data_IF_541102552453
#
_entry.id   IF_541102552453
#
_cell.length_a   1.000
_cell.length_b   1.000
_cell.length_c   1.000
_cell.angle_alpha   90.00
_cell.angle_beta   90.00
_cell.angle_gamma   90.00
#
_symmetry.space_group_name_H-M   'P 1'
#
loop_
_entity.id
_entity.type
_entity.pdbx_description
1 polymer ?
#
# COMPACT_ATOMS: atom_id res chain seq x y z
N UNK A 1 -15.29 -13.43 17.68
CA UNK A 1 -14.70 -12.54 17.53
C UNK A 1 -15.61 -11.02 17.81
N UNK A 2 -15.14 -10.41 18.71
CA UNK A 2 -16.35 -8.76 19.52
C UNK A 2 -17.47 -8.08 17.87
N UNK A 3 -18.08 -8.10 17.91
CA UNK A 3 -19.07 -7.36 16.59
C UNK A 3 -18.21 -5.75 16.97
N UNK A 4 -18.13 -5.11 15.78
CA UNK A 4 -17.58 -3.63 15.87
C UNK A 4 -18.66 -3.47 14.94
N UNK A 5 -18.86 -1.98 16.14
CA UNK A 5 -20.58 -1.73 15.73
C UNK A 5 -20.23 -0.28 16.48
N UNK A 6 -21.21 0.90 16.47
CA UNK A 6 -21.17 2.47 16.87
C UNK A 6 -20.72 2.36 18.16
N UNK A 7 -21.27 1.71 19.36
CA UNK A 7 -20.62 1.53 20.13
C UNK A 7 -19.56 1.02 20.55
N UNK A 8 -18.87 0.34 19.75
CA UNK A 8 -17.40 -0.07 19.84
C UNK A 8 -16.37 1.40 19.22
N UNK A 9 -16.92 2.19 18.34
CA UNK A 9 -16.27 2.90 18.01
C UNK A 9 -16.34 4.32 19.06
N UNK A 10 -17.77 4.28 19.76
CA UNK A 10 -17.88 5.14 20.86
C UNK A 10 -17.08 5.02 21.80
N UNK A 11 -16.96 3.73 22.39
CA UNK A 11 -16.06 3.40 23.32
C UNK A 11 -14.59 3.79 23.25
N UNK A 12 -14.17 3.94 21.97
CA UNK A 12 -13.00 4.59 21.37
C UNK A 12 -12.61 6.03 21.43
N UNK A 13 -14.06 6.86 21.97
CA UNK A 13 -13.50 8.03 21.77
C UNK A 13 -14.16 8.83 20.58
N UNK A 14 -14.83 7.44 19.68
CA UNK A 14 -14.62 8.25 17.93
C UNK A 14 -16.05 8.60 18.39
N UNK A 15 -16.59 9.91 17.86
CA UNK A 15 -18.04 10.23 17.61
C UNK A 15 -18.81 9.53 16.28
N UNK A 16 -20.12 9.46 16.35
CA UNK A 16 -20.62 8.84 14.99
C UNK A 16 -20.56 9.75 14.01
N UNK A 17 -20.41 11.05 14.11
CA UNK A 17 -20.40 12.13 12.63
C UNK A 17 -18.90 11.58 12.41
N UNK A 18 -18.02 11.65 13.18
CA UNK A 18 -16.46 11.03 12.75
C UNK A 18 -16.59 9.77 12.10
N UNK A 19 -16.94 8.45 12.26
CA UNK A 19 -16.99 7.60 11.45
C UNK A 19 -17.89 7.34 10.48
N UNK A 20 -19.12 7.90 10.63
CA UNK A 20 -19.88 7.93 9.07
C UNK A 20 -19.45 8.83 8.06
N UNK A 21 -18.26 10.62 8.30
CA UNK A 21 -18.07 10.54 7.53
C UNK A 21 -16.76 9.88 6.89
N UNK A 22 -15.81 8.64 7.98
CA UNK A 22 -14.88 8.03 7.43
C UNK A 22 -15.82 6.75 6.32
N UNK A 23 -16.85 6.51 6.77
CA UNK A 23 -17.36 5.51 6.06
C UNK A 23 -17.95 5.96 4.93
N UNK A 24 -18.27 7.30 4.28
CA UNK A 24 -18.89 7.41 3.66
C UNK A 24 -17.83 7.70 2.33
N UNK A 25 -16.77 7.87 2.59
CA UNK A 25 -15.33 8.24 1.63
C UNK A 25 -14.65 6.42 1.44
N UNK A 26 -15.04 5.63 2.97
CA UNK A 26 -13.82 4.68 2.50
C UNK A 26 -15.19 3.52 2.05
N UNK A 27 -16.14 3.42 2.14
CA UNK A 27 -17.03 2.23 1.68
C UNK A 27 -16.77 1.98 0.32
N UNK A 28 -16.40 0.95 0.36
CA UNK A 28 -16.63 -0.24 -0.62
C UNK A 28 -17.56 -0.06 -1.99
N UNK A 29 -17.57 -0.03 -3.23
CA UNK A 29 -18.51 0.32 -4.43
C UNK A 29 -19.08 -1.21 -4.29
N UNK A 30 -20.26 -1.14 -3.81
CA UNK A 30 -21.65 -2.29 -4.41
C UNK A 30 -21.57 -2.77 -5.51
N UNK A 31 -21.03 -4.18 -5.72
CA UNK A 31 -20.76 -5.25 -6.74
C UNK A 31 -19.75 -5.13 -7.43
N UNK A 32 -18.66 -3.87 -6.72
CA UNK A 32 -17.38 -3.89 -7.81
C UNK A 32 -16.71 -4.96 -7.60
N UNK A 33 -16.35 -5.76 -8.63
CA UNK A 33 -14.94 -6.77 -8.30
C UNK A 33 -13.65 -5.89 -8.49
N UNK A 34 -13.00 -5.95 -7.62
CA UNK A 34 -11.92 -4.95 -6.84
C UNK A 34 -10.90 -4.97 -8.26
N UNK A 35 -10.45 -6.12 -8.09
CA UNK A 35 -9.25 -7.13 -8.87
C UNK A 35 -9.48 -6.34 -10.19
N UNK A 36 -10.85 -7.37 -11.01
CA UNK A 36 -11.10 -6.81 -12.57
C UNK A 36 -10.75 -5.09 -12.82
N UNK A 37 -11.62 -4.01 -11.80
CA UNK A 37 -11.38 -2.89 -11.87
C UNK A 37 -10.01 -2.02 -11.97
N UNK A 38 -9.20 -2.84 -10.92
CA UNK A 38 -7.99 -2.13 -10.86
C UNK A 38 -6.57 -2.19 -12.12
N UNK A 39 -7.45 -3.38 -12.69
CA UNK A 39 -6.29 -3.88 -13.78
C UNK A 39 -6.04 -2.51 -15.03
N UNK A 40 -6.92 -2.28 -15.26
CA UNK A 40 -6.49 -0.95 -16.44
C UNK A 40 -5.69 0.41 -16.08
N UNK A 41 -6.05 0.52 -14.96
CA UNK A 41 -5.46 1.53 -14.11
C UNK A 41 -3.80 1.28 -14.06
N UNK A 42 -4.07 -0.16 -13.42
CA UNK A 42 -2.69 -0.76 -13.02
C UNK A 42 -1.82 -0.92 -14.26
N UNK A 43 -2.21 -1.64 -15.37
CA UNK A 43 -1.46 -1.18 -16.72
C UNK A 43 -0.99 -0.17 -17.31
N UNK A 44 -1.57 0.63 -16.81
CA UNK A 44 -1.20 2.12 -17.63
C UNK A 44 -0.31 2.53 -16.88
N UNK A 45 -0.07 2.60 -15.33
CA UNK A 45 0.25 3.25 -14.51
C UNK A 45 2.09 2.04 -14.46
N UNK A 46 1.58 0.45 -14.76
CA UNK A 46 3.23 -0.25 -14.94
C UNK A 46 3.22 0.62 -16.64
N UNK A 47 3.08 0.65 -17.17
CA UNK A 47 3.43 1.11 -18.66
C UNK A 47 4.22 2.31 -18.37
N UNK A 48 3.93 3.36 -17.77
CA UNK A 48 4.51 4.61 -17.21
C UNK A 48 5.41 4.47 -16.49
N UNK A 49 5.64 3.83 -15.90
CA UNK A 49 7.04 3.62 -14.72
C UNK A 49 8.11 2.60 -15.50
N UNK A 50 8.05 1.81 -16.42
CA UNK A 50 8.44 1.32 -17.46
C UNK A 50 9.31 2.41 -18.25
N UNK A 51 8.48 2.98 -18.71
CA UNK A 51 8.95 4.56 -19.78
C UNK A 51 9.93 5.60 -19.38
N UNK A 52 9.89 5.40 -17.53
CA UNK A 52 10.84 6.34 -16.82
C UNK A 52 11.97 6.06 -17.36
N UNK A 53 12.57 7.40 -17.70
CA UNK A 53 14.80 7.45 -17.50
C UNK A 53 15.35 6.54 -16.65
N UNK A 54 16.63 6.02 -17.15
CA UNK A 54 17.17 4.97 -16.62
C UNK A 54 18.82 6.04 -16.46
N UNK A 55 18.96 5.56 -15.25
CA UNK A 55 20.65 6.05 -15.29
C UNK A 55 21.80 5.27 -15.44
N UNK A 56 22.69 5.43 -15.83
CA UNK A 56 23.85 4.24 -16.07
C UNK A 56 24.11 2.88 -14.96
N UNK A 57 23.98 3.53 -13.93
CA UNK A 57 24.24 2.69 -12.77
C UNK A 57 23.33 3.05 -11.31
N UNK A 58 23.54 2.06 -10.57
CA UNK A 58 23.04 2.76 -9.34
C UNK A 58 23.51 3.91 -8.68
N UNK A 59 24.71 4.27 -8.53
CA UNK A 59 25.23 5.67 -8.10
C UNK A 59 24.63 6.82 -8.97
N UNK A 60 24.62 6.51 -10.17
CA UNK A 60 24.26 7.74 -10.70
C UNK A 60 22.38 7.45 -11.83
N UNK A 61 21.14 7.43 -10.66
CA UNK A 61 19.97 7.16 -11.02
C UNK A 61 19.64 8.18 -11.63
N UNK A 62 19.06 8.01 -12.34
CA UNK A 62 17.93 9.20 -12.92
C UNK A 62 16.86 9.00 -11.59
N UNK A 63 15.94 9.89 -11.01
CA UNK A 63 15.19 10.46 -10.45
C UNK A 63 14.03 10.74 -11.02
N UNK A 64 12.60 10.16 -10.61
CA UNK A 64 11.42 10.18 -10.86
C UNK A 64 10.29 10.92 -9.79
N UNK A 65 9.97 11.77 -9.75
CA UNK A 65 9.32 12.74 -8.65
C UNK A 65 7.82 12.42 -9.24
N UNK A 66 7.21 12.27 -8.05
CA UNK A 66 5.72 11.66 -8.30
C UNK A 66 4.59 12.46 -7.15
N UNK A 67 5.31 12.47 -5.64
CA UNK A 67 4.34 13.22 -4.88
C UNK A 67 5.62 14.66 -4.29
N UNK A 68 4.75 15.37 -4.20
CA UNK A 68 5.01 16.50 -3.51
C UNK A 68 4.25 16.79 -1.64
N UNK A 69 4.59 17.31 -0.97
CA UNK A 69 3.96 17.62 0.41
C UNK A 69 4.79 18.08 1.31
N UNK A 70 4.59 19.38 1.42
CA UNK A 70 5.44 20.62 1.98
C UNK A 70 6.76 20.63 1.93
N UNK A 71 8.00 19.95 2.86
CA UNK A 71 9.36 20.08 1.70
C UNK A 71 9.66 18.71 1.74
N UNK A 72 8.30 18.01 1.27
CA UNK A 72 9.06 16.18 1.07
C UNK A 72 8.44 16.48 -0.44
N UNK A 73 9.65 15.01 -0.87
CA UNK A 73 9.23 14.35 -1.80
C UNK A 73 9.29 13.19 -1.91
N UNK A 74 8.46 12.09 -2.87
CA UNK A 74 8.21 11.20 -2.71
C UNK A 74 8.53 10.62 -4.14
N UNK A 75 9.80 9.85 -4.99
CA UNK A 75 10.18 9.79 -5.98
C UNK A 75 10.64 7.81 -6.31
N UNK A 76 10.89 7.56 -7.57
CA UNK A 76 11.52 6.47 -7.46
C UNK A 76 13.00 6.93 -8.47
N UNK A 77 14.19 6.22 -8.13
CA UNK A 77 14.98 6.11 -9.30
C UNK A 77 15.52 5.09 -9.68
N UNK A 78 16.23 5.14 -11.08
CA UNK A 78 16.28 3.74 -11.42
C UNK A 78 17.55 4.03 -12.45
N UNK A 79 18.60 2.67 -12.22
CA UNK A 79 18.07 1.37 -12.16
C UNK A 79 18.06 1.02 -10.46
N UNK A 80 17.52 -0.07 -10.04
CA UNK A 80 17.13 -0.12 -8.26
C UNK A 80 17.97 -1.37 -8.35
N UNK A 81 17.91 -2.16 -7.05
CA UNK A 81 18.67 -3.21 -6.77
C UNK A 81 18.96 -4.09 -7.52
N UNK A 82 17.51 -4.96 -8.09
CA UNK A 82 17.37 -6.33 -8.78
C UNK A 82 17.86 -5.78 -10.30
N UNK A 83 17.92 -4.91 -10.70
CA UNK A 83 18.68 -4.17 -11.91
C UNK A 83 19.70 -4.43 -12.42
N UNK A 84 20.94 -4.48 -11.63
CA UNK A 84 22.06 -5.35 -11.72
C UNK A 84 22.61 -6.29 -12.10
N UNK A 85 23.81 -6.52 -13.09
CA UNK A 85 23.76 -7.92 -13.97
C UNK A 85 24.34 -9.27 -12.84
N UNK A 86 24.49 -9.35 -11.68
CA UNK A 86 24.62 -10.23 -10.94
C UNK A 86 23.51 -10.16 -10.11
N UNK A 87 22.39 -9.70 -10.41
CA UNK A 87 21.03 -10.31 -9.49
C UNK A 87 19.90 -11.40 -10.43
N UNK A 88 20.00 -12.34 -9.52
CA UNK A 88 20.22 -13.73 -10.16
C UNK A 88 18.66 -14.11 -9.56
N UNK A 89 16.99 -13.58 -10.51
CA UNK A 89 15.99 -14.30 -10.47
C UNK A 89 15.52 -15.24 -11.23
N UNK A 90 14.80 -16.57 -10.95
CA UNK A 90 14.11 -17.23 -11.88
C UNK A 90 12.60 -16.29 -12.61
N UNK A 91 12.54 -16.57 -13.68
CA UNK A 91 11.52 -15.95 -14.69
C UNK A 91 10.46 -16.85 -14.13
N UNK A 92 9.06 -16.75 -13.89
CA UNK A 92 8.09 -17.65 -13.18
C UNK A 92 7.47 -18.23 -14.72
N UNK A 93 7.34 -18.22 -15.57
CA UNK A 93 7.11 -18.77 -17.02
C UNK A 93 8.14 -19.53 -17.77
N UNK A 94 8.61 -18.81 -18.29
CA UNK A 94 10.68 -19.26 -19.17
C UNK A 94 11.38 -20.00 -17.89
N UNK A 95 11.41 -20.46 -16.92
CA UNK A 95 12.49 -20.48 -15.83
C UNK A 95 13.49 -20.26 -16.14
N UNK A 96 13.98 -18.97 -16.99
CA UNK A 96 14.96 -18.46 -17.46
C UNK A 96 15.72 -17.58 -15.83
N UNK A 97 17.04 -17.91 -15.58
CA UNK A 97 17.37 -16.64 -14.68
C UNK A 97 17.80 -15.22 -15.20
N UNK A 98 17.01 -14.04 -14.75
CA UNK A 98 17.53 -13.31 -15.14
C UNK A 98 17.89 -11.91 -14.10
N UNK A 99 18.17 -10.72 -14.35
CA UNK A 99 17.70 -9.90 -13.47
C UNK A 99 17.01 -8.84 -14.05
N UNK A 100 15.83 -7.84 -12.79
CA UNK A 100 15.08 -7.27 -13.48
C UNK A 100 15.34 -5.79 -13.91
N UNK A 101 15.74 -5.30 -15.08
CA UNK A 101 16.36 -4.13 -15.46
C UNK A 101 15.26 -2.96 -15.28
N UNK A 102 13.94 -3.00 -15.24
CA UNK A 102 13.25 -1.72 -14.61
C UNK A 102 13.10 -1.58 -13.39
N UNK A 103 13.66 -2.59 -12.34
CA UNK A 103 14.27 -2.53 -11.11
C UNK A 103 13.80 -0.81 -10.38
N UNK A 104 12.67 -0.58 -9.83
CA UNK A 104 13.29 0.73 -9.17
C UNK A 104 13.95 0.86 -7.82
N UNK A 105 14.35 2.23 -7.12
CA UNK A 105 14.42 2.39 -5.89
C UNK A 105 13.42 3.65 -5.66
N UNK A 106 12.33 3.14 -5.23
CA UNK A 106 11.51 4.11 -3.81
C UNK A 106 12.15 4.91 -2.92
N UNK A 107 11.89 5.64 -2.94
CA UNK A 107 12.72 7.13 -2.08
C UNK A 107 11.64 7.95 -1.17
N UNK A 108 12.29 8.68 -0.60
CA UNK A 108 11.63 9.91 0.30
C UNK A 108 12.67 10.80 0.44
N UNK A 109 12.65 12.24 0.10
CA UNK A 109 13.40 13.37 -0.05
C UNK A 109 12.36 14.59 0.94
N UNK A 110 13.49 14.79 2.00
CA UNK A 110 13.48 16.30 2.67
C UNK A 110 14.04 17.66 2.56
N UNK A 111 13.47 18.36 2.12
CA UNK A 111 14.32 19.62 1.36
C UNK A 111 15.43 19.51 0.79
N UNK A 112 15.21 18.56 -0.41
CA UNK A 112 16.36 17.73 -1.54
C UNK A 112 17.42 17.07 -1.08
N UNK A 113 17.04 16.44 0.57
CA UNK A 113 18.02 15.63 0.75
C UNK A 113 17.28 14.40 0.73
N UNK A 114 17.95 12.98 0.60
CA UNK A 114 17.28 11.67 0.60
C UNK A 114 17.22 11.09 2.01
N UNK A 115 15.91 11.02 2.91
CA UNK A 115 16.25 10.23 3.76
C UNK A 115 16.66 8.98 3.78
N UNK A 116 17.86 9.09 4.43
CA UNK A 116 18.42 7.35 4.65
C UNK A 116 17.97 6.47 5.65
N UNK A 117 16.91 6.54 6.16
CA UNK A 117 16.20 5.70 6.97
C UNK A 117 15.99 4.75 6.06
N UNK A 118 16.22 3.28 6.24
CA UNK A 118 16.07 1.81 5.79
C UNK A 118 14.37 2.20 5.71
N UNK A 119 14.26 1.87 4.36
CA UNK A 119 12.60 1.81 4.22
C UNK A 119 12.54 0.17 3.95
N UNK A 120 13.39 -0.75 4.23
CA UNK A 120 12.89 -2.29 3.67
C UNK A 120 11.27 -2.35 4.17
N UNK A 121 11.01 -3.76 3.89
CA UNK A 121 10.07 -4.03 4.17
C UNK A 121 9.73 -4.40 5.59
N UNK A 122 11.36 -5.25 6.50
CA UNK A 122 11.06 -4.78 7.71
C UNK A 122 10.85 -3.84 8.46
N UNK A 123 11.51 -2.67 7.88
CA UNK A 123 11.49 -1.36 8.73
C UNK A 123 10.36 -1.04 8.81
N UNK A 124 9.60 -0.94 7.15
CA UNK A 124 7.68 -0.78 7.11
C UNK A 124 6.91 -1.64 8.20
N UNK A 125 7.21 -2.41 8.57
CA UNK A 125 6.62 -3.75 9.77
C UNK A 125 6.90 -3.16 10.74
N UNK A 126 7.97 -2.80 11.22
CA UNK A 126 7.90 -2.39 12.76
C UNK A 126 7.45 -1.40 13.00
N UNK A 127 7.81 -0.10 11.62
CA UNK A 127 7.20 1.05 11.70
C UNK A 127 5.88 1.23 12.17
N UNK A 128 5.13 0.28 11.42
CA UNK A 128 3.34 -0.31 11.82
C UNK A 128 3.44 -0.57 12.98
N UNK A 129 4.30 -1.58 13.45
CA UNK A 129 3.93 -2.38 14.59
C UNK A 129 3.93 -1.63 15.93
N UNK A 130 4.79 -0.38 15.85
CA UNK A 130 4.67 1.19 16.80
C UNK A 130 3.57 1.37 16.72
N UNK A 131 2.51 1.30 15.60
CA UNK A 131 1.54 2.06 16.20
C UNK A 131 0.13 1.92 16.37
N UNK A 132 0.13 0.57 17.09
CA UNK A 132 -0.70 -0.27 17.80
C UNK A 132 -0.99 0.22 18.91
N UNK A 133 0.21 0.71 19.32
CA UNK A 133 -0.05 1.69 21.11
C UNK A 133 0.03 3.13 20.59
N UNK A 134 -0.62 3.89 19.41
CA UNK A 134 -0.72 4.71 18.91
C UNK A 134 -1.97 5.10 19.19
N UNK A 135 -2.70 4.93 18.08
CA UNK A 135 -4.41 5.03 18.47
C UNK A 135 -4.87 3.85 17.64
N UNK A 136 -6.14 3.07 18.23
CA UNK A 136 -6.29 2.22 17.37
C UNK A 136 -7.76 2.12 16.49
N UNK A 137 -8.35 3.50 16.34
CA UNK A 137 -8.67 3.95 15.41
C UNK A 137 -8.30 4.68 14.17
N UNK A 138 -7.27 5.17 14.25
CA UNK A 138 -6.06 5.13 13.22
C UNK A 138 -5.76 4.69 12.80
N UNK A 139 -4.99 3.43 13.14
CA UNK A 139 -4.96 2.27 12.94
C UNK A 139 -5.60 1.67 11.88
N UNK A 140 -6.41 0.97 12.27
CA UNK A 140 -7.77 0.30 11.52
C UNK A 140 -8.32 1.74 10.37
N UNK A 141 -8.05 2.80 10.29
CA UNK A 141 -8.30 4.01 9.36
C UNK A 141 -7.23 3.83 8.00
N UNK A 142 -5.57 4.00 8.61
CA UNK A 142 -4.33 3.54 7.98
C UNK A 142 -4.54 2.52 7.02
N UNK A 143 -5.44 1.54 7.83
CA UNK A 143 -5.39 -0.02 6.99
C UNK A 143 -6.00 -0.46 5.99
N UNK A 144 -7.36 0.38 5.92
CA UNK A 144 -8.71 1.16 5.25
C UNK A 144 -8.01 1.30 3.95
N UNK A 145 -6.83 2.39 4.17
CA UNK A 145 -6.65 3.28 3.06
C UNK A 145 -5.55 2.51 2.01
N UNK A 146 -4.70 1.67 2.81
CA UNK A 146 -4.07 0.94 2.17
C UNK A 146 -4.85 -0.16 1.24
N UNK A 147 -5.30 -0.60 1.98
CA UNK A 147 -6.76 -1.93 1.75
C UNK A 147 -6.91 -1.12 -0.05
N UNK A 148 -8.04 0.04 0.18
CA UNK A 148 -8.45 0.86 -0.87
C UNK A 148 -7.25 1.06 -2.13
N UNK A 149 -6.27 0.93 -1.70
CA UNK A 149 -4.67 1.55 -2.36
C UNK A 149 -4.28 0.28 -3.22
N UNK A 150 -4.52 -0.52 -2.65
CA UNK A 150 -4.38 -1.81 -3.20
C UNK A 150 -5.06 -2.36 -4.33
N UNK A 151 -5.88 -1.75 -4.57
CA UNK A 151 -7.23 -1.89 -5.65
C UNK A 151 -6.98 -0.31 -6.77
N UNK A 152 -6.03 0.56 -6.28
CA UNK A 152 -6.32 1.95 -6.96
C UNK A 152 -7.52 2.62 -6.90
N UNK A 153 -8.40 2.72 -6.16
CA UNK A 153 -9.61 3.14 -5.76
C UNK A 153 -9.05 4.24 -5.39
N UNK A 154 -8.77 5.09 -5.09
CA UNK A 154 -8.66 6.27 -4.43
C UNK A 154 -7.46 7.34 -5.58
N UNK A 155 -7.54 6.82 -6.70
CA UNK A 155 -6.22 7.32 -7.80
C UNK A 155 -7.30 8.07 -8.73
N UNK A 156 -6.10 9.35 -9.02
CA UNK A 156 -6.44 9.91 -10.06
C UNK A 156 -5.48 10.54 -11.22
N UNK A 157 -6.08 10.82 -12.17
CA UNK A 157 -5.11 11.02 -13.40
C UNK A 157 -4.47 12.51 -12.93
N UNK A 158 -3.23 12.62 -12.79
CA UNK A 158 -2.40 13.96 -12.49
C UNK A 158 -2.12 14.77 -13.88
N UNK A 159 -1.64 15.64 -14.11
CA UNK A 159 -2.01 16.77 -15.32
C UNK A 159 -0.85 16.27 -16.38
N UNK A 160 -0.01 15.70 -15.90
CA UNK A 160 1.24 14.60 -16.68
C UNK A 160 0.41 13.51 -17.11
N UNK A 161 -0.94 13.16 -17.09
CA UNK A 161 -1.80 11.83 -17.47
C UNK A 161 -1.48 10.30 -16.39
N UNK A 162 -0.36 10.75 -15.89
CA UNK A 162 -0.19 9.29 -14.62
C UNK A 162 -0.90 9.38 -13.78
N UNK A 163 -1.48 8.25 -13.04
CA UNK A 163 -2.38 7.95 -11.48
C UNK A 163 -1.87 8.25 -11.16
N UNK A 164 -1.94 9.03 -10.20
CA UNK A 164 -1.61 9.31 -8.48
C UNK A 164 -2.45 9.16 -7.15
N UNK A 165 -2.11 8.27 -6.65
CA UNK A 165 -2.75 8.40 -5.24
C UNK A 165 -3.44 9.68 -4.69
N UNK A 166 -4.60 10.23 -4.66
CA UNK A 166 -5.29 11.17 -3.60
C UNK A 166 -6.34 10.41 -2.84
N UNK A 167 -5.51 10.64 -1.28
CA UNK A 167 -6.41 9.81 -0.48
C UNK A 167 -7.41 10.62 -0.22
N UNK A 168 -9.03 9.97 0.27
CA UNK A 168 -9.89 10.93 0.69
C UNK A 168 -9.57 11.43 2.19
N UNK A 169 -10.51 13.13 1.45
CA UNK A 169 -9.61 14.22 2.46
C UNK A 169 -10.07 14.12 4.03
N UNK A 170 -11.72 13.16 4.69
CA UNK A 170 -11.92 13.20 5.43
C UNK A 170 -11.06 12.45 6.41
N UNK A 171 -11.17 11.39 6.12
CA UNK A 171 -10.12 9.83 5.88
C UNK A 171 -8.65 10.55 6.42
N UNK A 172 -8.31 11.00 5.54
CA UNK A 172 -6.49 11.39 5.62
C UNK A 172 -6.57 12.55 6.66
N UNK A 173 -7.52 13.30 7.07
CA UNK A 173 -7.58 14.16 8.27
C UNK A 173 -7.80 13.75 9.50
N UNK A 174 -8.97 12.72 9.80
CA UNK A 174 -8.73 11.93 10.89
C UNK A 174 -7.43 11.13 11.10
N UNK A 175 -6.89 10.39 10.47
CA UNK A 175 -5.72 9.60 10.58
C UNK A 175 -4.71 10.74 10.88
N UNK A 176 -4.38 11.61 10.69
CA UNK A 176 -3.37 12.64 10.61
C UNK A 176 -3.56 12.94 11.90
N UNK A 177 -4.40 13.77 12.27
CA UNK A 177 -4.95 13.83 13.86
C UNK A 177 -5.11 12.72 14.56
N UNK A 178 -4.69 11.32 14.75
CA UNK A 178 -4.78 10.61 15.41
C UNK A 178 -3.00 10.18 15.53
N UNK A 179 -2.44 9.85 14.09
CA UNK A 179 -1.24 9.33 13.94
C UNK A 179 -0.49 10.71 12.68
N UNK A 180 -0.31 11.92 13.20
CA UNK A 180 0.12 12.76 12.58
C UNK A 180 1.68 12.45 11.90
N UNK A 181 2.39 11.15 12.14
CA UNK A 181 3.67 10.57 11.87
C UNK A 181 3.68 9.46 11.79
N UNK A 182 4.60 8.90 11.22
CA UNK A 182 5.32 7.35 11.21
C UNK A 182 6.51 7.53 10.75
N UNK A 183 7.22 7.78 12.04
CA UNK A 183 8.87 7.23 12.23
C UNK A 183 9.23 8.17 11.58
N UNK A 184 9.10 9.67 12.20
CA UNK A 184 9.63 11.07 11.75
C UNK A 184 8.71 11.56 10.22
N UNK A 185 8.19 11.17 9.62
CA UNK A 185 7.46 10.98 7.96
C UNK A 185 6.01 11.44 8.16
N UNK A 186 5.70 12.45 7.67
CA UNK A 186 3.93 12.70 7.61
C UNK A 186 3.44 11.69 7.20
N UNK A 187 2.27 11.40 7.82
CA UNK A 187 1.25 10.20 7.19
C UNK A 187 0.69 10.26 5.93
N UNK A 188 0.92 11.25 5.19
CA UNK A 188 0.30 11.35 4.12
C UNK A 188 1.69 10.93 3.23
N UNK A 189 2.73 11.42 3.34
CA UNK A 189 3.90 11.01 2.81
C UNK A 189 4.72 9.40 2.97
N UNK A 190 3.88 8.58 3.75
CA UNK A 190 4.25 7.57 4.44
C UNK A 190 3.35 6.94 3.25
N UNK A 191 1.94 6.97 3.22
CA UNK A 191 1.33 6.49 2.20
C UNK A 191 1.14 6.78 0.82
N UNK A 192 1.66 8.17 0.53
CA UNK A 192 2.72 8.06 -1.31
C UNK A 192 3.74 7.14 -0.97
N UNK A 193 4.59 6.86 -0.19
CA UNK A 193 5.29 6.14 -0.38
C UNK A 193 5.61 4.46 -0.80
N UNK A 194 4.34 4.06 0.21
CA UNK A 194 3.33 2.83 0.47
C UNK A 194 2.73 2.40 -1.42
N UNK A 195 2.44 3.82 -1.97
CA UNK A 195 1.99 3.72 -3.17
C UNK A 195 2.86 3.29 -4.46
N UNK A 196 4.50 3.84 -3.95
CA UNK A 196 5.59 4.15 -5.05
C UNK A 196 6.17 2.39 -4.55
N UNK A 197 6.12 2.31 -4.06
CA UNK A 197 6.61 0.96 -3.18
C UNK A 197 5.82 -0.40 -4.68
N UNK A 198 4.59 -0.41 -3.87
CA UNK A 198 3.56 -1.15 -4.77
C UNK A 198 3.59 -0.68 -6.10
N UNK A 199 3.98 0.03 -6.47
CA UNK A 199 4.34 0.40 -8.21
C UNK A 199 5.43 -0.13 -8.57
N UNK A 200 6.51 -0.08 -7.64
CA UNK A 200 7.73 -0.87 -8.15
C UNK A 200 7.53 -2.68 -8.07
N UNK A 201 6.60 -2.93 -7.19
CA UNK A 201 6.64 -4.53 -7.23
C UNK A 201 5.70 -4.81 -7.91
N UNK A 202 4.71 -3.80 -9.08
CA UNK A 202 4.07 -4.64 -10.32
C UNK A 202 5.25 -4.81 -11.09
N UNK A 203 5.75 -3.51 -11.20
CA UNK A 203 7.41 -3.70 -12.51
C UNK A 203 8.16 -4.73 -12.35
N UNK A 204 8.45 -5.25 -10.77
CA UNK A 204 9.11 -6.65 -10.84
C UNK A 204 8.20 -7.46 -11.31
N UNK A 205 7.10 -7.97 -10.91
CA UNK A 205 6.47 -9.15 -11.27
C UNK A 205 6.13 -9.04 -12.79
N UNK A 206 5.67 -7.93 -13.42
CA UNK A 206 5.98 -8.01 -14.77
C UNK A 206 7.28 -8.34 -15.30
N UNK A 207 7.84 -8.13 -14.99
CA UNK A 207 9.39 -8.77 -15.34
C UNK A 207 9.93 -9.62 -15.23
N UNK A 208 9.20 -10.43 -14.44
CA UNK A 208 9.52 -11.71 -13.84
C UNK A 208 8.17 -12.75 -14.52
N UNK A 209 6.96 -12.30 -15.46
CA UNK A 209 6.29 -13.29 -16.57
C UNK A 209 5.10 -13.02 -15.66
N UNK A 210 4.76 -11.93 -15.03
CA UNK A 210 3.13 -11.63 -14.58
C UNK A 210 3.12 -10.53 -15.46
N UNK A 211 2.90 -10.59 -16.42
CA UNK A 211 2.44 -9.60 -17.34
C UNK A 211 0.95 -8.85 -17.32
N UNK A 212 1.11 -7.26 -17.41
CA UNK A 212 -0.31 -6.64 -17.86
C UNK A 212 -0.96 -6.86 -16.11
N UNK A 213 -0.37 -6.94 -15.03
CA UNK A 213 -1.02 -6.75 -13.66
C UNK A 213 -2.51 -7.70 -13.85
N UNK A 214 -1.84 -8.98 -14.55
CA UNK A 214 -3.34 -9.89 -14.77
C UNK A 214 -4.00 -10.77 -13.41
N UNK A 215 -3.10 -10.88 -12.81
CA UNK A 215 -2.89 -11.52 -11.40
C UNK A 215 -2.86 -10.44 -10.24
N UNK A 216 -3.09 -10.62 -9.12
CA UNK A 216 -3.13 -9.98 -7.80
C UNK A 216 -1.81 -9.89 -7.45
N UNK A 217 -0.89 -10.05 -8.48
CA UNK A 217 1.14 -9.66 -7.76
C UNK A 217 1.20 -8.71 -7.34
N UNK A 218 2.36 -8.27 -7.29
CA UNK A 218 3.07 -7.02 -7.03
C UNK A 218 2.41 -5.95 -6.09
N UNK A 219 1.23 -4.80 -6.34
CA UNK A 219 0.61 -3.95 -5.80
C UNK A 219 0.01 -4.82 -4.79
N UNK A 220 -1.16 -5.37 -5.03
CA UNK A 220 -1.85 -6.19 -4.42
C UNK A 220 -1.81 -6.90 -3.54
N UNK A 221 -0.83 -8.00 -3.52
CA UNK A 221 -0.47 -8.90 -2.70
C UNK A 221 0.60 -7.74 -1.53
N UNK A 222 1.70 -7.04 -2.19
CA UNK A 222 1.73 -6.18 -1.20
C UNK A 222 1.26 -5.47 -0.27
N UNK A 223 0.41 -4.43 -0.64
CA UNK A 223 -0.20 -3.68 0.36
C UNK A 223 -1.22 -4.13 1.03
N UNK A 224 -1.92 -5.59 0.60
CA UNK A 224 -2.37 -6.52 0.94
C UNK A 224 -1.71 -7.27 2.42
N UNK A 225 -0.49 -7.39 2.26
CA UNK A 225 0.30 -7.92 3.35
C UNK A 225 0.41 -7.28 4.59
N UNK A 226 0.63 -5.76 4.22
CA UNK A 226 0.52 -4.67 4.82
C UNK A 226 -1.04 -4.38 6.07
N UNK A 227 -1.85 -4.84 4.96
CA UNK A 227 -3.33 -4.79 5.39
C UNK A 227 -3.72 -5.97 6.61
N UNK A 228 -3.07 -6.74 6.37
CA UNK A 228 -2.91 -8.22 6.87
C UNK A 228 -2.46 -8.12 8.56
N UNK A 229 -0.85 -7.63 8.70
CA UNK A 229 -0.10 -7.10 9.89
C UNK A 229 -0.94 -5.91 10.12
N UNK A 230 -1.70 -4.96 9.92
CA UNK A 230 -2.19 -4.40 10.38
C UNK A 230 -3.75 -4.90 11.16
N UNK A 231 -4.41 -5.78 10.31
CA UNK A 231 -5.70 -6.85 11.22
C UNK A 231 -5.27 -7.41 12.16
N UNK A 232 -3.85 -8.12 12.19
CA UNK A 232 -3.45 -8.71 13.67
C UNK A 232 -2.98 -7.66 14.76
N UNK A 233 -2.63 -6.60 14.23
CA UNK A 233 -2.28 -5.68 15.64
C UNK A 233 -3.50 -5.35 15.78
N UNK A 234 -5.07 -5.29 15.19
CA UNK A 234 -6.18 -4.76 15.47
C UNK A 234 -6.58 -5.72 16.44
N UNK A 235 -5.86 -7.21 16.45
CA UNK A 235 -6.58 -7.82 17.30
C UNK A 235 -7.87 -9.21 16.26
N UNK A 236 -7.65 -8.65 15.24
CA UNK A 236 -9.08 -8.89 14.29
C UNK A 236 -8.45 -9.78 13.45
N UNK A 237 -7.59 -10.55 13.33
CA UNK A 237 -6.83 -11.71 12.55
C UNK A 237 -5.84 -12.52 13.61
N UNK A 238 -5.53 -13.89 13.52
CA UNK A 238 -4.37 -14.46 13.86
C UNK A 238 -3.08 -14.33 14.21
N UNK A 239 -2.49 -13.79 14.55
CA UNK A 239 -0.73 -13.43 14.72
C UNK A 239 -0.09 -15.14 14.21
N UNK A 240 -0.40 -16.11 14.74
CA UNK A 240 -0.16 -17.08 14.50
C UNK A 240 -0.29 -18.02 12.41
N UNK A 241 -1.88 -17.76 12.40
CA UNK A 241 -1.94 -17.72 11.21
C UNK A 241 -1.09 -16.51 10.12
N UNK A 242 -1.06 -15.29 10.40
CA UNK A 242 0.12 -14.37 9.52
C UNK A 242 1.43 -14.54 9.81
N UNK A 243 1.87 -15.32 10.25
CA UNK A 243 3.28 -15.62 10.53
C UNK A 243 3.26 -17.17 9.81
N UNK A 244 2.64 -18.05 9.84
CA UNK A 244 2.68 -19.45 9.38
C UNK A 244 2.42 -18.50 7.68
N UNK A 245 1.73 -18.00 7.18
CA UNK A 245 1.55 -17.75 5.68
C UNK A 245 2.90 -17.35 5.46
N UNK A 246 3.34 -16.32 6.21
CA UNK A 246 4.16 -14.99 5.92
C UNK A 246 5.80 -16.10 5.68
N UNK A 247 5.90 -16.76 6.55
CA UNK A 247 6.84 -17.79 6.48
C UNK A 247 6.92 -19.31 5.34
N UNK A 248 5.94 -19.59 4.89
CA UNK A 248 5.54 -20.57 3.86
C UNK A 248 6.03 -20.00 2.30
N UNK A 249 6.64 -21.03 1.33
CA UNK A 249 6.92 -20.21 0.08
C UNK A 249 5.91 -19.96 -0.34
N UNK A 250 5.64 -18.56 -1.32
CA UNK A 250 6.64 -17.87 -1.59
C UNK A 250 6.65 -17.02 -0.27
N UNK A 251 8.11 -16.98 0.36
CA UNK A 251 7.70 -16.55 1.90
C UNK A 251 8.14 -15.07 1.65
N UNK A 252 7.75 -14.18 2.94
CA UNK A 252 7.59 -12.95 2.37
C UNK A 252 6.50 -12.32 2.09
N UNK A 253 5.22 -13.07 2.28
CA UNK A 253 4.24 -12.49 1.55
C UNK A 253 3.19 -13.34 2.76
N UNK A 254 1.92 -12.80 2.65
CA UNK A 254 0.97 -13.32 3.52
C UNK A 254 -0.38 -12.01 3.62
N UNK A 255 -0.89 -11.87 2.06
CA UNK A 255 -1.77 -10.89 1.82
C UNK A 255 -3.40 -11.06 2.42
N UNK A 256 -3.85 -10.27 2.87
CA UNK A 256 -5.20 -10.17 3.40
C UNK A 256 -6.04 -10.58 2.51
N UNK A 257 -7.55 -11.11 2.73
CA UNK A 257 -8.20 -12.31 2.41
C UNK A 257 -9.01 -10.94 1.64
N UNK A 258 -9.78 -10.18 1.01
CA UNK A 258 -10.41 -9.26 0.34
C UNK A 258 -11.44 -8.98 0.01
N UNK A 259 -12.17 -10.58 0.26
CA UNK A 259 -13.58 -10.76 -0.13
C UNK A 259 -14.44 -10.37 1.31
N UNK A 260 -15.89 -10.31 0.88
CA UNK A 260 -16.23 -10.27 2.03
C UNK A 260 -16.73 -11.97 2.81
N UNK A 261 -16.36 -12.89 1.91
CA UNK A 261 -16.10 -13.86 2.72
C UNK A 261 -14.99 -14.59 3.48
N UNK A 262 -13.84 -13.62 3.02
CA UNK A 262 -12.86 -13.34 3.24
C UNK A 262 -12.86 -12.62 4.55
N UNK A 263 -13.80 -12.30 5.37
CA UNK A 263 -14.34 -11.26 6.52
C UNK A 263 -13.83 -9.64 6.56
N UNK A 264 -13.33 -9.18 5.07
CA UNK A 264 -12.72 -7.83 5.14
C UNK A 264 -14.08 -6.75 5.77
N UNK A 265 -15.79 -7.43 5.98
CA UNK A 265 -15.97 -6.34 6.47
C UNK A 265 -16.09 -6.91 8.23
N UNK A 266 -15.55 -7.70 8.45
CA UNK A 266 -15.45 -7.72 10.35
C UNK A 266 -14.57 -7.26 10.67
N UNK A 267 -13.47 -7.25 9.78
CA UNK A 267 -12.15 -6.75 10.19
C UNK A 267 -12.20 -4.91 10.09
N UNK A 268 -12.75 -4.64 8.97
CA UNK A 268 -13.00 -3.23 8.80
C UNK A 268 -14.08 -2.36 8.52
N UNK A 269 -14.95 -2.92 9.52
CA UNK A 269 -16.51 -1.95 9.01
C UNK A 269 -16.98 -1.31 8.32
N UNK A 270 -15.88 -0.14 8.65
CA UNK A 270 -16.08 1.32 7.73
C UNK A 270 -16.12 1.18 6.62
N UNK A 271 -15.49 -0.06 5.83
CA UNK A 271 -15.40 -0.67 4.10
C UNK A 271 -17.07 -0.94 3.55
N UNK A 272 -17.32 -1.65 5.16
CA UNK A 272 -18.98 -2.15 4.37
C UNK A 272 -19.84 -0.57 4.22
N UNK A 273 -20.35 -0.57 3.19
CA UNK A 273 -21.80 0.50 2.30
C UNK A 273 -22.56 0.11 3.46
N UNK A 274 -23.14 -0.84 4.12
CA UNK A 274 -24.24 -0.66 4.79
C UNK A 274 -24.06 -0.69 6.38
N UNK A 275 -22.80 -0.40 6.80
CA UNK A 275 -22.41 0.06 8.24
C UNK A 275 -23.70 1.30 9.06
N UNK A 276 -23.70 2.44 7.80
CA UNK A 276 -24.90 3.25 8.59
C UNK A 276 -26.14 2.90 9.07
N UNK A 277 -26.46 1.92 8.34
CA UNK A 277 -27.44 0.88 8.46
C UNK A 277 -27.71 0.19 9.86
N UNK A 278 -27.04 -0.46 9.96
CA UNK A 278 -26.04 -0.94 11.48
C UNK A 278 -26.29 0.02 12.79
#
# INVERSE_FOLDING_TARGET
>A
MKKINKDYYSKLGVSSKESNLVNEELALPVGLKLSPSARPRRVEMLQEAISWPRGKNQDNRKITKLYKSGDFEVAVGKPGKEAAPDFKRKHYITGETTNNPNDMNPSVFKAGKRIEDNLTFSDMFERIEHLMRADVFGLEILGMLIFRMAFVLDHQKSKEGGWRYVPPRNSLAALKKRIPKINNVPTEVFLCFLDVLALNEDVKMHTLGHENAQQDYGRVNTLLTFVHLIAVLLERRSLAKFAGAFARPPSGMAPFQKTERGGVFEVFPLLSPDFLKT
#
